data_IF_315599494804
#
_entry.id   IF_315599494804
#
_cell.length_a   1.000
_cell.length_b   1.000
_cell.length_c   1.000
_cell.angle_alpha   90.00
_cell.angle_beta   90.00
_cell.angle_gamma   90.00
#
_symmetry.space_group_name_H-M   'P 1'
#
loop_
_entity.id
_entity.type
_entity.pdbx_description
1 polymer ?
#
# COMPACT_ATOMS: atom_id res chain seq x y z
N UNK A 1 -26.18 31.07 -26.71
CA UNK A 1 -25.61 31.40 -26.12
C UNK A 1 -26.94 31.68 -24.85
N UNK A 2 -25.82 31.13 -23.61
CA UNK A 2 -25.24 30.79 -23.05
C UNK A 2 -25.94 29.69 -21.66
N UNK A 3 -24.87 28.92 -22.17
CA UNK A 3 -24.71 27.52 -21.01
C UNK A 3 -23.87 27.88 -19.77
N UNK A 4 -23.23 28.51 -19.64
CA UNK A 4 -22.01 28.41 -19.27
C UNK A 4 -21.63 29.05 -17.65
N UNK A 5 -22.62 29.91 -17.25
CA UNK A 5 -22.35 30.16 -16.04
C UNK A 5 -23.28 29.71 -14.56
N UNK A 6 -24.28 28.70 -14.87
CA UNK A 6 -24.39 27.87 -13.69
C UNK A 6 -23.56 26.59 -13.36
N UNK A 7 -22.86 25.81 -14.28
CA UNK A 7 -21.80 25.21 -14.47
C UNK A 7 -20.73 25.50 -13.29
N UNK A 8 -20.22 26.59 -13.37
CA UNK A 8 -18.94 27.46 -12.76
C UNK A 8 -19.44 27.12 -11.20
N UNK A 9 -20.57 27.32 -11.05
CA UNK A 9 -21.55 28.46 -9.46
C UNK A 9 -21.13 26.63 -8.66
N UNK A 10 -21.44 25.48 -9.43
CA UNK A 10 -21.67 24.26 -8.63
C UNK A 10 -20.14 23.32 -8.13
N UNK A 11 -19.57 23.73 -9.32
CA UNK A 11 -17.84 23.42 -9.16
C UNK A 11 -17.03 24.50 -7.99
N UNK A 12 -17.57 25.68 -8.09
CA UNK A 12 -16.87 26.57 -7.16
C UNK A 12 -17.17 26.15 -5.70
N UNK A 13 -18.81 25.96 -5.63
CA UNK A 13 -19.42 25.35 -4.13
C UNK A 13 -18.60 24.28 -3.87
N UNK A 14 -18.69 23.28 -4.60
CA UNK A 14 -18.16 21.63 -4.41
C UNK A 14 -16.75 22.11 -4.08
N UNK A 15 -15.60 23.00 -4.61
CA UNK A 15 -14.27 22.85 -4.30
C UNK A 15 -14.17 23.48 -2.55
N UNK A 16 -14.98 24.55 -2.54
CA UNK A 16 -15.04 25.18 -0.93
C UNK A 16 -15.72 24.18 0.00
N UNK A 17 -16.55 23.28 -0.12
CA UNK A 17 -16.87 21.72 0.60
C UNK A 17 -15.64 21.27 0.54
N UNK A 18 -15.13 20.79 -0.53
CA UNK A 18 -13.67 19.89 -0.01
C UNK A 18 -12.53 20.46 0.43
N UNK A 19 -12.21 21.69 0.60
CA UNK A 19 -11.49 22.36 1.31
C UNK A 19 -11.68 22.85 2.66
N UNK A 20 -12.97 22.69 3.23
CA UNK A 20 -13.80 22.49 4.72
C UNK A 20 -13.09 21.41 5.29
N UNK A 21 -12.78 20.29 4.08
CA UNK A 21 -13.57 19.05 4.78
C UNK A 21 -11.80 18.75 4.89
N UNK A 22 -10.50 18.75 4.18
CA UNK A 22 -9.26 19.10 4.34
C UNK A 22 -8.28 19.84 5.32
N UNK A 23 -8.93 20.52 6.20
CA UNK A 23 -8.45 21.30 7.29
C UNK A 23 -8.95 20.80 8.69
N UNK A 24 -9.59 19.73 8.85
CA UNK A 24 -10.22 18.93 10.03
C UNK A 24 -9.32 17.85 10.69
N UNK A 25 -8.66 17.98 11.23
CA UNK A 25 -8.25 16.97 12.13
C UNK A 25 -9.38 15.63 12.44
N UNK A 26 -8.70 14.71 11.93
CA UNK A 26 -9.49 13.39 12.66
C UNK A 26 -9.95 13.81 14.11
N UNK A 27 -10.59 13.39 14.28
CA UNK A 27 -11.44 13.36 15.80
C UNK A 27 -10.63 12.26 16.55
N UNK A 28 -10.28 12.59 17.37
CA UNK A 28 -9.60 11.61 18.34
C UNK A 28 -10.33 10.34 18.71
N UNK A 29 -11.18 10.25 19.08
CA UNK A 29 -12.17 8.68 18.88
C UNK A 29 -12.99 7.69 17.70
N UNK A 30 -11.98 8.32 16.55
CA UNK A 30 -12.29 7.10 15.70
C UNK A 30 -11.76 5.72 16.00
N UNK A 31 -13.18 4.91 15.98
CA UNK A 31 -12.31 3.18 16.19
C UNK A 31 -11.53 2.94 15.15
N UNK A 32 -10.50 2.48 15.92
CA UNK A 32 -8.65 2.05 15.16
C UNK A 32 -9.36 0.76 14.16
N UNK A 33 -9.60 1.12 12.83
CA UNK A 33 -10.26 0.15 12.24
C UNK A 33 -9.17 -0.72 12.25
N UNK A 34 -9.19 -1.54 12.61
CA UNK A 34 -8.14 -2.82 12.58
C UNK A 34 -7.68 -3.11 10.96
N UNK A 35 -6.81 -2.88 10.60
CA UNK A 35 -7.22 -3.47 8.96
C UNK A 35 -7.08 -4.84 9.68
N UNK A 36 -7.66 -5.45 9.03
CA UNK A 36 -7.82 -7.55 9.22
C UNK A 36 -6.26 -7.66 7.99
N UNK A 37 -5.50 -7.15 7.44
CA UNK A 37 -4.28 -7.22 6.72
C UNK A 37 -3.81 -6.71 7.50
N UNK A 38 -2.42 -7.00 8.20
CA UNK A 38 -1.39 -6.79 8.99
C UNK A 38 -0.41 -6.63 7.86
N UNK A 39 0.71 -5.53 8.27
CA UNK A 39 1.65 -5.37 7.76
C UNK A 39 2.87 -6.63 7.31
N UNK A 40 3.12 -7.18 5.82
CA UNK A 40 3.97 -8.17 5.71
C UNK A 40 3.18 -9.64 5.51
N UNK A 41 1.59 -9.69 5.93
CA UNK A 41 0.83 -10.73 6.10
C UNK A 41 1.18 -10.81 4.11
N UNK A 42 0.54 -11.76 3.38
CA UNK A 42 0.63 -12.00 2.09
C UNK A 42 -0.69 -13.39 1.63
N UNK A 43 -1.20 -12.86 0.62
CA UNK A 43 -2.25 -14.15 -0.02
C UNK A 43 -1.10 -14.89 -1.20
N UNK A 44 -1.88 -16.22 -1.20
CA UNK A 44 -1.22 -17.04 -1.64
C UNK A 44 -1.99 -16.75 -3.45
N UNK A 45 -0.83 -17.21 -3.74
CA UNK A 45 -0.85 -16.90 -5.31
C UNK A 45 -1.42 -17.96 -5.89
N UNK A 46 -1.63 -19.08 -5.78
CA UNK A 46 -2.27 -20.50 -5.44
C UNK A 46 -3.95 -20.82 -5.03
N UNK A 47 -4.41 -20.25 -4.06
CA UNK A 47 -5.22 -20.19 -3.46
C UNK A 47 -6.39 -19.07 -2.84
N UNK A 48 -5.40 -17.85 -2.77
CA UNK A 48 -6.30 -17.13 -2.28
C UNK A 48 -6.26 -16.42 -1.08
N UNK A 49 -5.24 -17.73 -0.47
CA UNK A 49 -5.75 -17.52 1.28
C UNK A 49 -4.32 -16.13 1.80
N UNK A 50 -5.24 -15.70 2.69
CA UNK A 50 -4.12 -15.06 3.62
C UNK A 50 -3.43 -15.37 5.02
N UNK A 51 -2.08 -15.05 4.25
CA UNK A 51 -1.36 -15.82 5.46
C UNK A 51 -0.83 -15.03 6.14
N UNK A 52 -0.57 -15.30 7.16
CA UNK A 52 0.72 -14.24 8.23
C UNK A 52 1.75 -14.11 7.65
N UNK A 53 2.45 -12.67 8.30
CA UNK A 53 3.80 -12.61 8.05
C UNK A 53 5.08 -13.48 7.47
N UNK A 54 5.02 -14.37 8.96
CA UNK A 54 5.84 -15.07 9.63
C UNK A 54 6.17 -16.17 8.40
N UNK A 55 4.98 -16.57 7.87
CA UNK A 55 5.03 -17.94 7.04
C UNK A 55 5.75 -17.72 5.76
N UNK A 56 6.04 -19.02 5.32
CA UNK A 56 6.71 -18.84 4.26
C UNK A 56 6.08 -19.96 3.12
N UNK A 57 5.16 -20.73 3.98
CA UNK A 57 4.08 -21.59 3.08
C UNK A 57 2.74 -21.44 3.59
N UNK A 58 1.76 -21.61 2.54
CA UNK A 58 0.32 -21.67 2.66
C UNK A 58 0.37 -22.04 3.29
N UNK A 59 -1.19 -21.84 4.34
CA UNK A 59 -1.76 -23.33 5.22
C UNK A 59 -2.54 -23.74 5.19
N UNK A 60 -3.27 -22.65 3.63
CA UNK A 60 -4.24 -23.68 3.17
C UNK A 60 -3.98 -25.23 2.09
N UNK A 61 -2.44 -24.36 1.46
CA UNK A 61 -2.46 -25.34 0.13
C UNK A 61 -0.84 -25.37 0.16
N UNK A 62 -0.48 -25.20 1.31
CA UNK A 62 1.38 -25.45 1.51
C UNK A 62 2.02 -25.11 0.51
N UNK A 63 1.88 -24.22 -0.41
CA UNK A 63 2.79 -23.58 -1.42
C UNK A 63 3.50 -22.67 -0.41
N UNK A 64 4.83 -22.97 -1.08
CA UNK A 64 6.41 -22.06 -0.62
C UNK A 64 6.18 -20.82 -1.71
N UNK A 65 6.58 -19.70 -0.89
CA UNK A 65 6.44 -18.57 -1.13
C UNK A 65 7.89 -18.06 -1.62
N UNK A 66 8.00 -17.97 -2.83
CA UNK A 66 9.27 -17.65 -3.27
C UNK A 66 9.92 -16.27 -3.16
N UNK A 67 10.22 -15.60 -2.09
CA UNK A 67 10.17 -14.59 -1.43
C UNK A 67 10.32 -13.09 -2.39
N UNK A 68 9.18 -13.62 -3.54
CA UNK A 68 8.73 -12.35 -4.11
C UNK A 68 7.10 -11.96 -4.15
N UNK A 69 6.36 -12.95 -3.54
CA UNK A 69 5.27 -12.13 -3.14
C UNK A 69 4.78 -11.98 -1.69
N UNK A 70 5.81 -11.22 -0.72
CA UNK A 70 5.62 -10.85 0.41
C UNK A 70 5.34 -9.49 0.09
N UNK A 71 3.82 -8.83 0.39
CA UNK A 71 3.36 -7.35 0.39
C UNK A 71 4.71 -7.00 1.32
N UNK A 72 5.75 -6.33 1.24
CA UNK A 72 6.78 -5.25 1.96
C UNK A 72 5.64 -5.03 2.80
N UNK A 73 5.92 -4.80 4.01
CA UNK A 73 5.82 -4.10 5.14
C UNK A 73 6.20 -2.45 4.87
N UNK A 74 5.59 -1.54 5.72
CA UNK A 74 5.54 0.19 5.55
C UNK A 74 7.35 -0.01 5.88
N UNK A 75 7.97 0.72 4.40
CA UNK A 75 9.64 1.05 3.65
C UNK A 75 10.23 -0.46 3.77
N UNK A 76 9.22 -1.67 3.85
CA UNK A 76 10.58 -2.67 2.74
C UNK A 76 10.27 -2.42 1.46
N UNK A 77 11.02 -3.25 0.66
CA UNK A 77 11.12 -3.05 -0.51
C UNK A 77 11.41 -3.85 -1.23
N UNK A 78 10.63 -4.50 -2.56
CA UNK A 78 10.64 -5.69 -3.59
C UNK A 78 11.97 -4.77 -4.60
N UNK A 79 13.27 -5.62 -5.32
CA UNK A 79 14.01 -4.88 -5.43
C UNK A 79 13.68 -4.80 -6.97
N UNK A 80 13.51 -3.74 -7.68
CA UNK A 80 13.40 -3.78 -9.09
C UNK A 80 13.37 -4.38 -10.05
N UNK A 81 14.65 -5.01 -9.96
CA UNK A 81 15.22 -5.98 -11.31
C UNK A 81 15.27 -7.74 -11.32
N UNK A 82 15.51 -7.82 -9.86
CA UNK A 82 15.31 -8.91 -9.54
C UNK A 82 13.73 -9.76 -8.31
N UNK A 83 13.29 -8.58 -7.95
CA UNK A 83 12.03 -8.91 -7.73
C UNK A 83 12.19 -9.52 -5.91
N UNK A 84 13.47 -9.58 -5.58
CA UNK A 84 13.46 -10.07 -4.07
C UNK A 84 13.12 -8.98 -3.07
N UNK A 85 12.61 -9.77 -1.97
CA UNK A 85 12.16 -8.85 -1.01
C UNK A 85 13.08 -8.72 -0.16
N UNK A 86 13.40 -6.83 0.55
CA UNK A 86 14.58 -6.49 1.03
C UNK A 86 13.72 -6.02 2.32
N UNK A 87 14.31 -6.36 3.59
CA UNK A 87 13.81 -5.62 4.69
C UNK A 87 13.97 -3.76 4.36
N UNK A 88 13.74 -2.93 5.27
CA UNK A 88 13.84 -1.30 5.57
C UNK A 88 15.08 -0.91 5.44
N UNK A 89 16.46 -1.62 6.41
CA UNK A 89 17.16 -1.16 6.48
C UNK A 89 18.33 -1.17 5.38
N UNK A 90 17.65 -2.13 4.48
CA UNK A 90 19.06 -2.68 3.73
C UNK A 90 18.71 -1.35 2.21
N UNK A 91 19.87 -0.99 1.96
CA UNK A 91 19.92 0.26 1.33
C UNK A 91 20.68 -0.62 0.09
N UNK A 92 20.77 -1.46 0.02
CA UNK A 92 21.31 -2.81 -1.02
C UNK A 92 20.53 -3.60 -1.16
N UNK A 93 19.77 -4.05 -2.60
CA UNK A 93 19.64 -5.83 -2.89
C UNK A 93 20.40 -6.76 -2.00
N UNK A 94 19.84 -7.47 -1.24
CA UNK A 94 20.84 -8.79 -0.82
C UNK A 94 20.76 -10.09 -2.27
N UNK A 95 20.25 -10.08 -3.41
CA UNK A 95 20.41 -10.76 -4.16
C UNK A 95 21.33 -10.47 -5.11
N UNK A 96 20.98 -9.41 -6.00
CA UNK A 96 21.41 -8.73 -6.84
C UNK A 96 22.47 -7.21 -6.60
N UNK A 97 22.70 -6.91 -5.95
CA UNK A 97 23.27 -5.52 -5.40
C UNK A 97 22.56 -4.15 -5.85
N UNK A 98 21.33 -4.22 -6.53
CA UNK A 98 20.62 -3.31 -7.19
C UNK A 98 20.43 -2.15 -6.03
N UNK A 99 20.53 -0.90 -5.91
CA UNK A 99 19.84 0.39 -4.47
C UNK A 99 18.99 0.13 -4.55
N UNK A 100 17.95 0.50 -3.39
CA UNK A 100 16.91 0.91 -2.93
C UNK A 100 16.36 1.73 -3.58
N UNK A 101 15.36 1.72 -4.10
CA UNK A 101 14.55 3.10 -5.23
C UNK A 101 14.03 4.34 -4.48
N UNK A 102 14.80 5.02 -4.43
CA UNK A 102 13.67 6.52 -3.87
C UNK A 102 12.70 6.82 -4.37
N UNK A 103 11.62 7.15 -2.85
CA UNK A 103 10.26 7.35 -3.59
C UNK A 103 10.45 8.95 -4.60
N UNK A 104 10.22 8.51 -5.54
CA UNK A 104 9.61 10.27 -6.47
C UNK A 104 8.26 9.97 -5.90
N UNK A 105 8.53 11.19 -5.48
CA UNK A 105 7.35 12.44 -4.86
C UNK A 105 6.21 12.57 -6.30
#
# INVERSE_FOLDING_TARGET
MSCSRWRTIQIKKADLVIRSLSNKSPPRNMPEIKPRFRPGDWTCPQCQFINHAHRTQCRECDHTLDGQSRTPSLGDWICPECQYYNFRRQLVCRKCTTLKPIPTA
#
